data_IF_201836663625
#
_entry.id   IF_201836663625
#
_cell.length_a   1.000
_cell.length_b   1.000
_cell.length_c   1.000
_cell.angle_alpha   90.00
_cell.angle_beta   90.00
_cell.angle_gamma   90.00
#
_symmetry.space_group_name_H-M   'P 1'
#
loop_
_entity.id
_entity.type
_entity.pdbx_description
1 polymer ?
#
# COMPACT_ATOMS: atom_id res chain seq x y z
N UNK A 1 1.83 8.33 5.50
CA UNK A 1 1.31 8.15 4.57
C UNK A 1 1.40 9.53 3.92
N UNK A 2 1.12 11.29 4.24
CA UNK A 2 1.45 12.16 4.04
C UNK A 2 2.67 12.78 4.15
N UNK A 3 3.14 12.51 5.49
CA UNK A 3 4.76 12.72 5.76
C UNK A 3 5.54 12.07 4.45
N UNK A 4 5.40 11.49 4.00
CA UNK A 4 6.26 10.55 2.79
C UNK A 4 5.93 10.76 1.24
N UNK A 5 4.53 11.87 1.16
CA UNK A 5 4.42 12.23 0.19
C UNK A 5 3.69 11.72 -0.82
N UNK A 6 2.70 10.46 0.21
CA UNK A 6 1.43 10.23 -0.64
C UNK A 6 0.69 10.87 -1.34
N UNK A 7 0.06 10.78 -2.45
CA UNK A 7 -1.00 11.64 -3.44
C UNK A 7 -2.79 11.13 -2.74
N UNK A 8 -2.67 9.62 -2.27
CA UNK A 8 -4.15 9.77 -1.95
C UNK A 8 -4.25 7.90 -1.06
N UNK A 9 -5.53 7.55 -0.97
CA UNK A 9 -5.28 6.32 -0.13
C UNK A 9 -6.50 6.47 -1.41
N UNK A 10 -6.77 4.32 -1.83
CA UNK A 10 -7.64 4.01 -1.76
C UNK A 10 -8.54 2.84 -1.09
N UNK A 11 -9.62 2.75 -0.87
CA UNK A 11 -9.98 1.77 0.16
C UNK A 11 -11.49 0.68 -0.34
N UNK A 12 -11.34 -0.39 0.06
CA UNK A 12 -12.70 -1.37 -0.46
C UNK A 12 -13.56 -0.47 0.48
N UNK A 13 -14.65 -0.71 -0.13
CA UNK A 13 -15.77 -0.23 0.54
C UNK A 13 -16.56 -1.09 1.93
N UNK A 14 -16.99 -2.23 1.80
CA UNK A 14 -16.68 -3.47 2.65
C UNK A 14 -15.60 -4.07 3.00
N UNK A 15 -15.51 -4.77 4.53
CA UNK A 15 -14.82 -5.24 5.04
C UNK A 15 -13.75 -4.55 4.94
N UNK A 16 -13.64 -2.94 5.28
CA UNK A 16 -12.49 -2.00 5.91
C UNK A 16 -13.18 -1.90 7.28
N UNK A 17 -12.21 -2.01 8.73
CA UNK A 17 -12.87 -1.95 9.90
C UNK A 17 -12.86 -0.52 10.23
N UNK A 18 -13.48 0.09 10.40
CA UNK A 18 -14.01 1.50 11.08
C UNK A 18 -12.90 2.11 10.28
N UNK A 19 -12.05 1.48 9.45
CA UNK A 19 -10.86 2.57 9.08
C UNK A 19 -10.35 4.23 9.15
N UNK A 20 -11.82 4.75 9.03
CA UNK A 20 -12.42 6.04 8.68
C UNK A 20 -12.10 6.17 10.74
N UNK A 21 -12.40 5.47 11.58
CA UNK A 21 -12.46 6.28 13.17
C UNK A 21 -11.19 6.02 13.95
N UNK A 22 -9.96 5.30 13.06
CA UNK A 22 -9.05 4.85 13.51
C UNK A 22 -7.87 6.26 12.70
N UNK A 23 -7.71 6.19 11.42
CA UNK A 23 -7.52 7.13 10.74
C UNK A 23 -8.06 8.42 11.42
N UNK A 24 -9.03 9.08 11.48
CA UNK A 24 -9.24 10.10 11.94
C UNK A 24 -8.68 10.86 13.01
N UNK A 25 -8.48 10.28 14.06
CA UNK A 25 -8.08 10.23 15.32
C UNK A 25 -6.41 10.22 15.54
N UNK A 26 -5.28 9.32 14.92
CA UNK A 26 -4.24 8.86 14.36
C UNK A 26 -3.41 10.47 13.37
N UNK A 27 -4.28 11.14 12.76
CA UNK A 27 -4.56 12.34 11.50
C UNK A 27 -4.95 13.66 12.01
N UNK A 28 -5.00 13.97 13.22
CA UNK A 28 -5.03 15.21 13.95
C UNK A 28 -4.29 16.82 12.80
N UNK A 29 -5.54 17.00 11.90
CA UNK A 29 -5.03 17.95 10.93
C UNK A 29 -4.33 16.98 9.44
N UNK A 30 -4.01 15.95 9.19
CA UNK A 30 -4.04 15.44 8.24
C UNK A 30 -5.24 14.86 7.31
N UNK A 31 -6.14 14.63 7.77
CA UNK A 31 -7.31 13.61 7.27
C UNK A 31 -8.07 14.75 5.93
N UNK A 32 -7.67 16.36 5.89
CA UNK A 32 -8.19 17.35 4.88
C UNK A 32 -6.83 17.76 3.90
N UNK A 33 -6.05 16.78 4.02
CA UNK A 33 -4.61 17.43 2.71
C UNK A 33 -4.71 16.08 1.89
N UNK A 34 -5.40 14.39 2.42
CA UNK A 34 -4.99 13.05 1.20
C UNK A 34 -6.02 12.93 0.92
N UNK A 35 -6.58 12.86 -0.30
CA UNK A 35 -7.76 12.19 -0.79
C UNK A 35 -7.94 10.80 -0.53
N UNK A 36 -9.26 10.56 0.01
CA UNK A 36 -9.50 8.61 -0.04
C UNK A 36 -10.59 8.21 -0.98
N UNK A 37 -10.52 7.78 -1.87
CA UNK A 37 -11.44 7.14 -2.50
C UNK A 37 -11.88 6.09 -2.24
N UNK A 38 -13.08 5.53 -2.01
CA UNK A 38 -13.76 4.23 -1.41
C UNK A 38 -14.29 3.91 -2.99
N UNK A 39 -13.66 2.42 -3.28
CA UNK A 39 -14.39 1.48 -4.38
C UNK A 39 -14.93 0.18 -3.64
N UNK A 40 -15.81 -0.19 -4.65
CA UNK A 40 -16.07 -1.44 -4.58
C UNK A 40 -15.71 -2.92 -4.47
N UNK A 41 -14.88 -2.49 -5.81
CA UNK A 41 -13.55 -3.37 -6.12
C UNK A 41 -12.35 -2.54 -6.56
N UNK A 42 -11.14 -3.21 -5.87
CA UNK A 42 -9.63 -2.90 -6.02
C UNK A 42 -9.12 -3.21 -7.25
N UNK A 43 -9.31 -4.52 -7.97
CA UNK A 43 -8.87 -4.53 -9.26
C UNK A 43 -9.04 -3.69 -9.97
N UNK A 44 -10.68 -3.65 -9.94
CA UNK A 44 -10.76 -2.56 -11.02
C UNK A 44 -9.92 -1.39 -10.59
N UNK A 45 -10.26 -0.87 -9.92
CA UNK A 45 -9.27 0.91 -9.36
C UNK A 45 -7.70 0.64 -9.93
N UNK A 46 -7.14 -0.63 -9.82
CA UNK A 46 -6.15 -0.82 -10.16
C UNK A 46 -5.50 -0.81 -11.44
N UNK A 47 -6.15 -1.46 -12.31
CA UNK A 47 -6.61 -1.06 -13.63
C UNK A 47 -6.85 0.38 -14.31
N UNK A 48 -7.52 1.27 -13.57
CA UNK A 48 -8.39 2.35 -14.03
C UNK A 48 -6.86 2.77 -13.36
N UNK A 49 -5.97 3.13 -12.45
CA UNK A 49 -4.99 3.58 -12.05
C UNK A 49 -3.52 3.46 -13.22
N UNK A 50 -3.73 2.15 -13.27
CA UNK A 50 -2.73 1.48 -14.54
C UNK A 50 -2.87 2.23 -15.84
N UNK A 51 -3.87 2.70 -16.19
CA UNK A 51 -4.63 3.46 -17.79
C UNK A 51 -3.55 4.91 -17.36
N UNK A 52 -4.17 5.34 -16.17
CA UNK A 52 -3.35 6.60 -15.79
C UNK A 52 -2.18 6.31 -15.50
N UNK A 53 -1.18 5.51 -15.79
CA UNK A 53 0.56 5.38 -15.66
C UNK A 53 0.90 5.31 -14.46
N UNK A 54 0.08 4.65 -14.16
CA UNK A 54 0.72 3.85 -12.37
C UNK A 54 1.03 2.86 -12.48
N UNK A 55 1.98 1.71 -11.53
CA UNK A 55 2.17 0.65 -11.14
C UNK A 55 1.82 0.24 -10.04
N UNK A 56 1.36 -1.21 -10.06
CA UNK A 56 1.00 -1.30 -8.75
C UNK A 56 1.98 -2.62 -8.03
N UNK A 57 2.43 -2.56 -6.94
CA UNK A 57 3.45 -3.12 -6.07
C UNK A 57 2.46 -3.63 -4.97
N UNK A 58 2.31 -5.19 -4.77
CA UNK A 58 1.59 -5.59 -3.80
C UNK A 58 2.41 -6.30 -2.62
N UNK A 59 2.20 -5.99 -1.34
CA UNK A 59 3.18 -6.23 -0.07
C UNK A 59 2.68 -7.63 0.75
N UNK A 60 3.55 -8.94 0.09
CA UNK A 60 3.41 -10.31 0.87
C UNK A 60 4.92 -10.58 1.55
N UNK A 61 4.75 -10.66 2.61
CA UNK A 61 6.12 -11.85 3.53
C UNK A 61 6.52 -13.28 2.40
N UNK A 62 5.53 -13.37 1.92
CA UNK A 62 6.32 -14.37 0.94
C UNK A 62 6.93 -14.19 -0.53
N UNK A 63 6.95 -13.02 -1.06
CA UNK A 63 7.70 -12.23 -2.06
C UNK A 63 8.89 -12.70 -1.85
N UNK A 64 9.08 -12.58 -3.22
CA UNK A 64 10.81 -13.04 -3.45
C UNK A 64 11.83 -12.07 -3.50
N UNK A 65 10.90 -11.07 -4.45
CA UNK A 65 11.81 -9.31 -4.46
C UNK A 65 11.40 -8.89 -2.72
N UNK A 66 12.57 -8.28 -2.53
CA UNK A 66 12.45 -7.48 -1.57
C UNK A 66 11.67 -5.88 -1.98
N UNK A 67 11.25 -5.30 -0.74
CA UNK A 67 10.63 -3.69 -1.48
C UNK A 67 11.46 -2.96 -2.02
N UNK A 68 12.90 -2.78 -1.63
CA UNK A 68 14.22 -1.82 -2.40
C UNK A 68 13.82 -2.34 -3.79
N UNK A 69 13.83 -3.55 -4.21
CA UNK A 69 14.00 -4.25 -5.86
C UNK A 69 13.04 -4.17 -6.11
N UNK A 70 11.53 -3.95 -5.62
CA UNK A 70 10.28 -3.68 -6.60
C UNK A 70 10.07 -2.50 -6.83
N UNK A 71 10.70 -1.69 -6.12
CA UNK A 71 10.54 -0.01 -6.08
C UNK A 71 11.73 0.96 -6.81
N UNK A 72 11.01 1.48 -7.51
CA UNK A 72 12.07 2.77 -7.85
C UNK A 72 11.30 4.33 -8.48
N UNK A 73 11.98 5.15 -9.32
CA UNK A 73 11.45 5.95 -9.47
C UNK A 73 9.89 6.43 -10.16
N UNK A 74 9.50 5.04 -10.22
CA UNK A 74 7.60 5.16 -11.01
C UNK A 74 7.04 5.42 -10.22
N UNK A 75 5.64 6.43 -10.88
CA UNK A 75 4.70 6.29 -9.92
C UNK A 75 3.96 5.11 -9.68
N UNK A 76 3.96 4.81 -8.20
CA UNK A 76 3.35 3.52 -7.44
C UNK A 76 2.76 3.35 -6.49
N UNK A 77 1.25 3.01 -6.69
CA UNK A 77 0.56 2.58 -5.92
C UNK A 77 0.97 1.06 -4.79
N UNK A 78 0.76 1.65 -3.85
CA UNK A 78 1.26 0.36 -3.07
C UNK A 78 0.05 -0.07 -2.10
N UNK A 79 0.13 -1.75 -2.40
CA UNK A 79 -1.20 -2.67 -2.45
C UNK A 79 -0.55 -3.57 -1.09
N UNK A 80 -1.54 -3.06 -0.21
CA UNK A 80 -1.36 -3.63 1.42
C UNK A 80 -2.59 -4.78 2.03
N UNK A 81 -2.25 -6.06 2.21
CA UNK A 81 -2.97 -6.88 2.38
C UNK A 81 -3.75 -6.76 3.90
N UNK A 82 -4.70 -7.77 3.87
CA UNK A 82 -5.30 -7.63 5.46
C UNK A 82 -4.14 -8.15 6.16
N UNK A 83 -4.28 -7.92 7.65
CA UNK A 83 -3.25 -8.76 8.39
C UNK A 83 -3.71 -10.21 8.27
N UNK A 84 -2.59 -11.72 8.43
CA UNK A 84 -2.63 -12.36 8.40
C UNK A 84 -2.60 -13.39 6.62
N UNK A 85 -3.71 -12.92 5.98
CA UNK A 85 -3.89 -13.55 4.83
C UNK A 85 -3.26 -12.90 3.85
N UNK A 86 -2.52 -11.73 3.96
CA UNK A 86 -1.60 -11.21 2.65
C UNK A 86 -2.95 -10.34 1.88
N UNK A 87 -2.21 -9.99 0.24
CA UNK A 87 -2.76 -9.38 -0.75
C UNK A 87 -3.73 -10.78 -1.06
N UNK A 88 -5.21 -10.47 -1.27
CA UNK A 88 -5.97 -11.23 -2.10
C UNK A 88 -5.31 -11.87 -3.56
N UNK A 89 -5.64 -12.88 -4.03
CA UNK A 89 -5.50 -13.52 -5.09
C UNK A 89 -5.74 -12.71 -6.09
N UNK A 90 -6.79 -11.91 -6.56
CA UNK A 90 -7.31 -11.16 -7.64
C UNK A 90 -6.50 -9.92 -7.60
N UNK A 91 -6.40 -8.90 -6.42
CA UNK A 91 -5.50 -7.76 -6.29
C UNK A 91 -4.35 -7.98 -6.36
N UNK A 92 -3.89 -8.80 -6.17
CA UNK A 92 -2.42 -9.53 -6.21
C UNK A 92 -2.23 -9.54 -7.88
N UNK A 93 -2.93 -10.36 -8.43
CA UNK A 93 -2.76 -10.35 -9.99
C UNK A 93 -2.36 -9.15 -11.19
N UNK A 94 -3.11 -7.89 -9.86
CA UNK A 94 -3.14 -6.51 -10.90
C UNK A 94 -1.99 -5.91 -10.11
N UNK A 95 -1.32 -7.02 -9.48
CA UNK A 95 -0.07 -6.01 -9.41
C UNK A 95 1.17 -6.71 -10.20
N UNK A 96 2.13 -5.35 -10.52
CA UNK A 96 3.20 -5.46 -11.59
C UNK A 96 4.13 -6.39 -11.16
N UNK A 97 4.22 -6.16 -9.45
CA UNK A 97 5.35 -7.35 -8.46
C UNK A 97 4.92 -7.21 -7.16
N UNK A 98 5.12 -8.69 -6.69
CA UNK A 98 4.94 -8.54 -5.01
C UNK A 98 6.77 -8.53 -4.45
N UNK A 99 5.96 -7.87 -3.34
CA UNK A 99 7.57 -7.52 -2.88
C UNK A 99 7.54 -8.03 -0.99
N UNK A 100 8.46 -7.59 -0.13
CA UNK A 100 8.56 -8.21 0.83
C UNK A 100 9.34 -7.52 1.69
N UNK A 101 8.88 -7.03 3.01
CA UNK A 101 10.22 -6.36 3.68
C UNK A 101 11.06 -7.47 4.43
N UNK A 102 12.05 -7.05 4.35
CA UNK A 102 13.33 -8.45 4.96
C UNK A 102 13.09 -8.25 6.38
N UNK A 103 12.64 -9.94 7.15
CA UNK A 103 12.54 -9.60 8.65
C UNK A 103 13.40 -10.87 9.07
N UNK A 104 14.62 -10.32 9.21
CA UNK A 104 15.86 -11.38 9.49
C UNK A 104 15.62 -11.82 10.88
N UNK A 105 14.57 -11.52 12.28
CA UNK A 105 14.27 -11.69 12.81
C UNK A 105 13.55 -12.72 13.80
N UNK A 106 12.86 -13.29 12.38
CA UNK A 106 12.16 -14.43 11.74
C UNK A 106 10.86 -14.38 11.91
N UNK A 107 10.30 -13.28 12.00
CA UNK A 107 8.75 -12.63 12.37
C UNK A 107 8.02 -13.10 10.78
N UNK A 108 7.41 -13.61 10.47
CA UNK A 108 6.07 -13.83 9.56
C UNK A 108 5.83 -12.47 8.39
N UNK A 109 5.20 -11.52 9.77
CA UNK A 109 4.68 -10.86 8.94
C UNK A 109 4.46 -8.74 9.99
N UNK A 110 4.30 -8.05 9.80
CA UNK A 110 4.28 -6.90 10.37
C UNK A 110 2.70 -6.29 10.60
N UNK A 111 2.41 -6.17 11.16
CA UNK A 111 1.44 -5.26 11.35
C UNK A 111 0.80 -3.90 10.11
N UNK A 112 -0.36 -3.66 9.34
CA UNK A 112 -0.65 -3.73 7.90
C UNK A 112 0.28 -1.96 8.07
N UNK A 113 -0.47 -1.24 9.34
CA UNK A 113 0.17 0.10 9.29
C UNK A 113 1.64 0.22 9.22
N UNK A 114 2.58 -0.80 10.02
CA UNK A 114 3.91 -0.77 10.22
C UNK A 114 4.84 -0.88 8.67
N UNK A 115 4.08 -1.80 8.23
CA UNK A 115 4.22 -2.65 6.60
C UNK A 115 3.78 -1.50 5.73
N UNK A 116 2.64 -0.57 5.91
CA UNK A 116 2.93 0.58 5.39
C UNK A 116 3.31 1.94 5.36
N UNK A 117 3.84 2.41 6.56
CA UNK A 117 5.41 2.99 7.22
C UNK A 117 6.80 3.11 6.44
N UNK A 118 6.60 1.59 6.40
CA UNK A 118 8.18 1.15 6.21
C UNK A 118 8.22 1.60 4.13
N UNK A 119 6.90 0.74 3.94
CA UNK A 119 6.64 0.78 2.42
C UNK A 119 6.87 2.25 1.74
N UNK A 120 5.95 3.17 2.56
CA UNK A 120 5.82 4.30 2.06
C UNK A 120 7.46 5.05 2.32
N UNK A 121 7.77 4.97 3.44
CA UNK A 121 9.48 5.42 3.49
C UNK A 121 10.33 5.10 1.94
N UNK A 122 10.30 3.94 1.96
CA UNK A 122 11.36 3.22 0.79
C UNK A 122 10.64 3.84 -0.37
N UNK A 123 9.33 4.36 -0.78
CA UNK A 123 9.01 4.67 -2.07
C UNK A 123 9.26 5.91 -2.13
N UNK A 124 9.21 6.92 -0.97
CA UNK A 124 9.43 8.30 -0.72
C UNK A 124 11.29 8.33 -1.79
N UNK A 125 12.09 7.53 -0.55
CA UNK A 125 13.40 7.36 -0.76
C UNK A 125 13.89 7.29 -2.45
N UNK A 126 13.42 6.18 -3.09
CA UNK A 126 13.54 6.14 -4.65
C UNK A 126 13.20 7.06 -5.03
N UNK A 127 12.02 7.75 -5.10
CA UNK A 127 11.55 9.07 -5.62
C UNK A 127 12.33 10.21 -5.66
N UNK A 128 13.57 9.97 -4.62
CA UNK A 128 14.27 11.17 -4.41
C UNK A 128 14.12 12.46 -3.08
N UNK A 129 13.27 11.75 -2.51
CA UNK A 129 12.66 12.43 -1.21
C UNK A 129 14.07 12.22 0.12
#
# INVERSE_FOLDING_TARGET
ALAFGARGIVVQDRHSPALAGALAKASAGATERLPCARVTNLSRALETLADLGWRAVGLDGAAELTLEQALDSQPTVLVMGSEGDGVRRLVAEHCEAMAKIPMPGGFESLNVSNAAAIALYEAARKQGG
#
